data_IF_390259299179
#
_entry.id   IF_390259299179
#
_cell.length_a   1.000
_cell.length_b   1.000
_cell.length_c   1.000
_cell.angle_alpha   90.00
_cell.angle_beta   90.00
_cell.angle_gamma   90.00
#
_symmetry.space_group_name_H-M   'P 1'
#
loop_
_entity.id
_entity.type
_entity.pdbx_description
1 polymer ?
#
# COMPACT_ATOMS: atom_id res chain seq x y z
N UNK A 1 -41.55 35.61 25.67
CA UNK A 1 -41.00 34.06 25.29
C UNK A 1 -40.28 34.08 24.05
N UNK A 2 -38.94 33.47 24.67
CA UNK A 2 -37.76 33.53 23.50
C UNK A 2 -37.56 32.14 23.59
N UNK A 3 -37.91 31.38 22.26
CA UNK A 3 -37.69 30.03 21.48
C UNK A 3 -36.30 30.15 21.22
N UNK A 4 -35.78 29.28 22.36
CA UNK A 4 -34.35 29.25 21.97
C UNK A 4 -34.50 27.80 20.87
N UNK A 5 -33.82 27.99 19.22
CA UNK A 5 -33.78 26.97 18.73
C UNK A 5 -32.49 26.42 18.67
N UNK A 6 -32.34 25.29 19.31
CA UNK A 6 -31.43 24.21 19.56
C UNK A 6 -30.75 23.51 18.02
N UNK A 7 -30.05 24.08 17.70
CA UNK A 7 -29.75 23.70 16.18
C UNK A 7 -28.73 22.64 16.74
N UNK A 8 -29.12 21.55 16.74
CA UNK A 8 -28.07 20.25 17.10
C UNK A 8 -27.09 20.12 15.79
N UNK A 9 -26.36 20.29 15.55
CA UNK A 9 -25.07 20.25 14.11
C UNK A 9 -24.92 18.29 14.65
N UNK A 10 -25.69 17.68 13.67
CA UNK A 10 -25.14 16.06 13.70
C UNK A 10 -23.77 16.45 12.91
N UNK A 11 -22.75 16.41 13.56
CA UNK A 11 -21.43 16.30 13.05
C UNK A 11 -21.58 14.64 12.78
N UNK A 12 -21.89 14.58 11.53
CA UNK A 12 -21.68 13.07 10.90
C UNK A 12 -19.90 12.89 10.80
N UNK A 13 -19.36 12.71 11.37
CA UNK A 13 -17.74 11.86 11.12
C UNK A 13 -18.23 11.05 10.22
N UNK A 14 -17.34 11.19 8.84
CA UNK A 14 -17.57 10.21 7.68
C UNK A 14 -16.33 9.37 8.08
N UNK A 15 -16.72 8.47 8.59
CA UNK A 15 -15.66 7.52 9.04
C UNK A 15 -15.08 6.91 7.38
N UNK A 16 -14.72 7.19 6.86
CA UNK A 16 -14.44 7.32 5.25
C UNK A 16 -13.46 5.44 5.56
N UNK A 17 -14.38 4.18 5.32
CA UNK A 17 -14.12 3.12 5.07
C UNK A 17 -13.75 3.16 3.70
N UNK A 18 -12.62 3.31 2.91
CA UNK A 18 -12.33 3.24 1.89
C UNK A 18 -11.52 1.38 1.27
N UNK A 19 -12.31 0.92 0.40
CA UNK A 19 -12.23 -0.53 -0.39
C UNK A 19 -11.94 -0.24 -1.27
N UNK A 20 -10.45 -0.95 -1.79
CA UNK A 20 -9.54 -0.71 -2.89
C UNK A 20 -9.65 -1.90 -3.49
N UNK A 21 -9.97 -2.26 -4.91
CA UNK A 21 -9.33 -3.77 -5.51
C UNK A 21 -8.35 -3.39 -5.99
N UNK A 22 -7.24 -4.36 -6.51
CA UNK A 22 -6.46 -4.40 -7.11
C UNK A 22 -6.06 -6.16 -8.02
N UNK A 23 -5.08 -5.88 -8.99
CA UNK A 23 -4.82 -6.93 -10.10
C UNK A 23 -3.39 -6.85 -9.65
N UNK A 24 -2.54 -7.67 -9.42
CA UNK A 24 -0.97 -8.08 -9.06
C UNK A 24 -0.43 -8.74 -10.14
N UNK A 25 0.62 -8.52 -10.88
CA UNK A 25 1.39 -8.86 -11.75
C UNK A 25 2.61 -9.21 -10.82
N UNK A 26 3.11 -10.33 -10.72
CA UNK A 26 4.79 -10.54 -10.43
C UNK A 26 5.39 -11.32 -11.86
N UNK A 27 6.30 -10.99 -12.37
CA UNK A 27 6.76 -11.29 -13.39
C UNK A 27 8.32 -11.75 -12.92
N UNK A 28 8.63 -12.99 -12.96
CA UNK A 28 10.24 -13.86 -12.96
C UNK A 28 10.95 -13.77 -14.14
N UNK A 29 12.28 -13.19 -14.34
CA UNK A 29 12.65 -12.97 -15.61
C UNK A 29 13.41 -14.16 -15.67
N UNK A 30 14.08 -15.06 -14.41
CA UNK A 30 14.75 -16.37 -14.87
C UNK A 30 13.67 -17.26 -14.70
N UNK A 31 12.80 -17.25 -15.48
CA UNK A 31 11.38 -18.17 -15.69
C UNK A 31 10.52 -17.51 -16.83
N UNK A 32 10.54 -16.31 -17.06
CA UNK A 32 10.15 -15.68 -18.15
C UNK A 32 8.47 -15.92 -18.12
N UNK A 33 8.16 -15.82 -17.15
CA UNK A 33 6.75 -15.61 -16.86
C UNK A 33 6.30 -14.58 -15.70
N UNK A 34 4.62 -15.21 -15.71
CA UNK A 34 3.99 -14.12 -14.81
C UNK A 34 3.05 -14.99 -13.66
N UNK A 35 3.06 -14.33 -12.37
CA UNK A 35 1.87 -14.86 -11.80
C UNK A 35 0.82 -13.52 -10.93
N UNK A 36 -0.08 -14.45 -11.12
CA UNK A 36 -1.10 -13.02 -11.43
C UNK A 36 -2.19 -13.27 -9.80
N UNK A 37 -2.67 -12.20 -9.42
CA UNK A 37 -3.50 -12.09 -8.29
C UNK A 37 -4.06 -11.12 -7.77
N UNK A 38 -5.40 -11.22 -7.46
CA UNK A 38 -6.55 -10.70 -6.95
C UNK A 38 -6.59 -10.28 -6.11
N UNK A 39 -6.38 -8.57 -5.46
CA UNK A 39 -6.39 -8.13 -4.01
C UNK A 39 -7.11 -7.06 -3.74
N UNK A 40 -7.55 -7.32 -2.45
CA UNK A 40 -8.18 -5.64 -2.06
C UNK A 40 -7.31 -5.42 -0.82
N UNK A 41 -7.53 -3.83 -0.98
CA UNK A 41 -7.12 -2.97 0.52
C UNK A 41 -7.86 -2.50 0.92
N UNK A 42 -8.82 -2.38 2.42
CA UNK A 42 -9.56 -2.02 3.00
C UNK A 42 -9.09 -0.97 4.03
N UNK A 43 -8.95 0.37 3.77
CA UNK A 43 -8.53 1.55 4.68
C UNK A 43 -9.13 1.62 6.10
N UNK A 44 -9.18 0.90 6.85
CA UNK A 44 -10.00 1.69 8.38
C UNK A 44 -9.29 2.97 9.31
N UNK A 45 -10.12 3.04 10.26
CA UNK A 45 -9.31 4.19 10.90
C UNK A 45 -8.24 3.73 11.14
N UNK A 46 -7.92 2.67 12.28
CA UNK A 46 -6.59 2.51 12.89
C UNK A 46 -5.59 1.46 12.19
N UNK A 47 -6.05 1.12 11.23
CA UNK A 47 -5.10 0.31 10.52
C UNK A 47 -5.87 0.08 8.86
N UNK A 48 -4.53 -0.71 8.09
CA UNK A 48 -5.08 -1.37 6.72
C UNK A 48 -5.29 -2.59 6.41
N UNK A 49 -6.04 -3.04 6.16
CA UNK A 49 -6.18 -4.33 5.84
C UNK A 49 -5.97 -4.83 4.26
N UNK A 50 -5.10 -5.66 4.40
CA UNK A 50 -4.76 -6.13 2.79
C UNK A 50 -5.16 -8.02 2.48
N UNK A 51 -5.64 -8.09 2.00
CA UNK A 51 -6.62 -9.76 1.32
C UNK A 51 -6.21 -10.58 0.28
N UNK A 52 -6.24 -11.21 -0.52
CA UNK A 52 -5.96 -11.63 -1.61
C UNK A 52 -7.11 -12.67 -2.05
N UNK A 53 -7.61 -12.79 -3.33
CA UNK A 53 -8.76 -13.42 -3.28
C UNK A 53 -7.95 -15.14 -3.42
N UNK A 54 -8.76 -15.92 -3.25
CA UNK A 54 -8.24 -17.59 -3.06
C UNK A 54 -6.86 -17.59 -2.30
N UNK A 55 -6.27 -17.07 -1.37
CA UNK A 55 -5.54 -16.57 -0.50
C UNK A 55 -6.12 -16.98 1.03
N UNK A 56 -5.47 -17.72 1.80
CA UNK A 56 -6.20 -17.61 3.37
C UNK A 56 -5.20 -16.94 4.20
N UNK A 57 -4.64 -16.02 3.56
CA UNK A 57 -3.27 -15.37 4.47
C UNK A 57 -4.21 -13.89 3.88
N UNK A 58 -4.22 -13.01 5.35
CA UNK A 58 -4.01 -11.69 5.15
C UNK A 58 -3.20 -10.91 5.92
N UNK A 59 -3.26 -9.33 5.91
CA UNK A 59 -1.98 -8.58 6.42
C UNK A 59 -2.87 -7.37 7.19
N UNK A 60 -2.82 -7.23 8.62
CA UNK A 60 -3.74 -5.80 9.00
C UNK A 60 -2.31 -5.20 9.99
N UNK A 61 -2.10 -3.72 9.11
CA UNK A 61 -0.93 -2.95 9.11
C UNK A 61 -1.40 -2.10 10.08
N UNK A 62 -0.93 -1.61 11.25
CA UNK A 62 -0.79 -0.65 12.20
C UNK A 62 0.64 0.05 11.84
N UNK A 63 0.47 1.25 12.76
CA UNK A 63 1.98 2.02 12.54
C UNK A 63 3.08 1.68 13.48
N UNK A 64 2.86 0.94 13.87
CA UNK A 64 4.08 0.14 14.86
C UNK A 64 4.19 -0.97 14.37
N UNK A 65 3.36 -2.18 14.09
CA UNK A 65 3.08 -3.62 14.01
C UNK A 65 2.21 -4.01 12.63
N UNK A 66 2.91 -5.00 12.11
CA UNK A 66 1.43 -5.83 11.36
C UNK A 66 0.81 -7.04 12.30
N UNK A 67 -0.02 -7.76 11.74
CA UNK A 67 -0.38 -9.20 12.21
C UNK A 67 -0.80 -9.78 11.05
N UNK A 68 -0.12 -11.10 10.58
CA UNK A 68 0.13 -11.75 10.01
C UNK A 68 -1.29 -12.74 10.06
N UNK A 69 -2.52 -12.85 9.09
CA UNK A 69 -3.36 -13.78 9.63
C UNK A 69 -3.26 -15.02 8.45
N UNK A 70 -3.78 -16.46 9.23
CA UNK A 70 -3.66 -17.83 8.33
C UNK A 70 -4.75 -18.16 8.54
N UNK A 71 -5.91 -19.23 8.02
CA UNK A 71 -7.04 -19.92 8.14
C UNK A 71 -7.00 -20.33 10.18
N UNK A 72 -5.81 -20.61 10.35
CA UNK A 72 -5.88 -21.23 11.81
C UNK A 72 -4.82 -20.38 13.03
N UNK A 73 -3.99 -19.34 12.37
CA UNK A 73 -3.10 -19.01 13.00
C UNK A 73 -3.07 -17.06 13.15
N UNK A 74 -2.61 -16.73 13.54
CA UNK A 74 -2.53 -15.05 13.82
C UNK A 74 -1.48 -15.08 14.90
N UNK A 75 -0.87 -14.19 13.97
CA UNK A 75 1.00 -13.87 14.51
C UNK A 75 0.86 -11.75 14.51
N UNK A 76 1.28 -11.34 15.78
CA UNK A 76 1.62 -10.29 15.70
C UNK A 76 3.59 -10.08 15.44
N UNK A 77 3.45 -9.60 14.46
CA UNK A 77 5.25 -9.23 14.05
C UNK A 77 5.71 -7.73 13.69
N UNK A 78 6.76 -7.32 14.08
CA UNK A 78 7.35 -6.36 14.01
C UNK A 78 7.74 -6.20 12.94
N UNK A 79 7.98 -4.50 12.41
CA UNK A 79 8.28 -4.60 10.90
C UNK A 79 10.18 -4.69 11.01
N UNK A 80 10.71 -4.36 11.70
CA UNK A 80 12.00 -4.51 11.79
C UNK A 80 12.52 -6.24 11.42
N UNK A 81 11.33 -7.16 11.70
CA UNK A 81 11.40 -8.44 11.31
C UNK A 81 11.18 -8.56 9.82
N UNK A 82 10.28 -7.72 9.08
CA UNK A 82 10.05 -8.10 7.81
C UNK A 82 10.08 -6.43 7.09
N UNK A 83 11.23 -6.35 6.69
CA UNK A 83 11.30 -4.95 5.88
C UNK A 83 10.54 -4.82 4.78
N UNK A 84 10.16 -6.07 3.88
CA UNK A 84 9.52 -5.50 2.81
C UNK A 84 7.56 -5.19 3.45
N UNK A 85 7.40 -5.70 3.66
CA UNK A 85 6.16 -5.48 4.42
C UNK A 85 5.77 -3.74 5.24
N UNK A 86 6.96 -3.73 5.94
CA UNK A 86 7.36 -2.35 6.27
C UNK A 86 7.28 -1.07 4.93
N UNK A 87 7.70 -1.59 3.90
CA UNK A 87 8.00 -0.73 2.95
C UNK A 87 6.51 -0.84 2.20
N UNK A 88 6.50 -1.85 1.86
CA UNK A 88 4.83 -1.43 1.52
C UNK A 88 3.82 -0.76 2.35
N UNK A 89 3.87 -1.26 3.41
CA UNK A 89 2.76 -0.33 4.67
C UNK A 89 3.04 0.83 4.10
N UNK A 90 4.20 2.00 3.70
CA UNK A 90 4.67 3.24 3.60
C UNK A 90 4.13 3.56 2.50
N UNK A 91 4.51 2.51 1.59
CA UNK A 91 4.06 2.83 0.27
C UNK A 91 2.69 3.40 -0.62
N UNK A 92 1.45 2.15 0.36
CA UNK A 92 0.43 2.78 0.69
C UNK A 92 -0.35 3.73 1.52
N UNK A 93 0.46 3.58 2.41
CA UNK A 93 0.15 5.10 2.88
C UNK A 93 0.34 6.53 2.38
N UNK A 94 1.44 6.48 1.63
CA UNK A 94 2.15 7.36 0.88
C UNK A 94 1.44 7.96 -0.56
N UNK A 95 0.83 6.26 -1.26
CA UNK A 95 0.05 6.87 -2.56
C UNK A 95 -1.23 7.13 -1.92
N UNK A 96 -2.21 6.61 -0.85
CA UNK A 96 -3.12 7.04 -0.91
C UNK A 96 -3.56 7.96 0.34
N UNK A 97 -2.72 8.03 1.22
CA UNK A 97 -2.66 9.08 2.21
C UNK A 97 -2.28 10.07 2.33
N UNK A 98 -1.04 10.30 1.13
CA UNK A 98 0.00 11.35 0.97
C UNK A 98 0.75 11.60 2.19
N UNK A 99 0.98 10.65 2.99
CA UNK A 99 1.89 10.37 3.94
C UNK A 99 3.60 10.20 3.40
N UNK A 100 4.46 11.06 3.57
CA UNK A 100 5.93 10.86 3.39
C UNK A 100 6.55 10.19 4.01
N UNK A 101 6.05 10.98 5.35
CA UNK A 101 6.98 10.31 6.81
C UNK A 101 6.95 8.79 6.51
N UNK A 102 8.76 8.31 6.19
CA UNK A 102 9.06 7.28 6.64
C UNK A 102 9.07 6.75 5.00
N UNK A 103 8.95 6.98 3.52
CA UNK A 103 8.68 6.91 2.57
C UNK A 103 10.11 7.53 2.04
N UNK A 104 10.11 8.56 2.63
CA UNK A 104 11.98 9.58 2.00
C UNK A 104 13.43 8.89 2.62
N UNK A 105 13.27 7.77 3.74
CA UNK A 105 14.17 7.00 4.80
C UNK A 105 14.83 5.93 3.62
N UNK A 106 13.70 5.57 2.72
CA UNK A 106 14.33 4.69 1.44
C UNK A 106 14.64 4.96 -0.26
N UNK A 107 13.82 6.34 0.04
CA UNK A 107 13.78 6.98 -1.64
C UNK A 107 14.00 8.27 -1.63
N UNK A 108 14.85 8.70 -2.55
CA UNK A 108 14.35 9.65 -3.20
C UNK A 108 13.84 10.01 -4.00
N UNK A 109 12.47 11.01 -3.88
CA UNK A 109 11.42 11.04 -4.52
C UNK A 109 11.96 11.93 -6.42
N UNK A 110 11.36 11.23 -7.15
CA UNK A 110 11.24 12.50 -8.50
C UNK A 110 10.12 12.21 -9.30
N UNK A 111 9.44 13.36 -9.43
CA UNK A 111 8.48 13.89 -10.66
C UNK A 111 8.56 13.26 -11.60
N UNK A 112 7.97 12.72 -12.85
CA UNK A 112 8.80 12.63 -14.28
C UNK A 112 7.21 12.40 -15.29
N UNK A 113 7.06 13.44 -16.05
CA UNK A 113 6.06 12.77 -16.96
C UNK A 113 4.61 12.17 -16.62
N UNK A 114 4.43 12.84 -15.64
CA UNK A 114 2.94 12.69 -15.02
C UNK A 114 2.50 11.47 -13.91
N UNK A 115 3.97 10.93 -13.85
CA UNK A 115 3.83 9.89 -12.74
C UNK A 115 5.26 10.05 -11.55
N UNK A 116 5.32 9.54 -10.71
CA UNK A 116 6.09 9.56 -9.40
C UNK A 116 7.01 8.26 -9.78
N UNK A 117 8.76 8.59 -9.50
CA UNK A 117 9.26 7.67 -9.46
C UNK A 117 9.79 7.90 -8.18
N UNK A 118 10.51 6.65 -7.36
CA UNK A 118 10.94 6.64 -6.48
C UNK A 118 12.30 5.99 -6.81
N UNK A 119 13.44 6.40 -6.70
CA UNK A 119 14.61 6.24 -6.41
C UNK A 119 15.21 5.47 -4.73
N UNK A 120 15.67 4.53 -5.11
CA UNK A 120 16.08 3.53 -3.81
C UNK A 120 17.36 4.14 -2.92
N UNK A 121 17.34 4.57 -1.98
CA UNK A 121 18.86 4.63 -1.07
C UNK A 121 19.66 3.34 -1.19
N UNK A 122 21.09 3.67 -0.69
CA UNK A 122 22.10 3.10 -0.71
C UNK A 122 21.68 1.40 0.27
N UNK A 123 20.82 1.35 1.16
CA UNK A 123 20.30 0.28 1.87
C UNK A 123 19.26 -0.76 1.09
N UNK A 124 18.39 -0.40 -0.11
CA UNK A 124 17.44 -0.51 -0.98
C UNK A 124 18.31 -1.42 -2.20
N UNK A 125 19.27 -0.66 -3.09
CA UNK A 125 19.65 0.11 -4.16
C UNK A 125 20.21 -1.59 -4.62
N UNK A 126 20.63 -2.60 -3.92
CA UNK A 126 21.03 -4.20 -4.22
C UNK A 126 20.04 -4.42 -4.52
N UNK A 127 18.59 -4.45 -4.13
CA UNK A 127 17.33 -5.24 -4.63
C UNK A 127 16.22 -4.68 -5.37
N UNK A 128 15.80 -3.34 -5.28
CA UNK A 128 14.93 -2.56 -5.73
C UNK A 128 16.40 -1.60 -6.87
N UNK A 129 15.27 -1.21 -8.36
CA UNK A 129 16.27 -0.70 -9.27
C UNK A 129 15.42 0.72 -8.81
N UNK A 130 14.09 0.87 -9.08
CA UNK A 130 13.45 1.63 -8.86
C UNK A 130 11.81 1.61 -8.57
N UNK A 131 10.64 2.38 -7.93
CA UNK A 131 9.50 2.39 -8.04
C UNK A 131 9.10 3.12 -8.86
N UNK A 132 7.62 3.08 -9.38
CA UNK A 132 7.03 4.06 -10.05
C UNK A 132 5.73 4.06 -9.92
N UNK A 133 4.73 4.87 -9.53
CA UNK A 133 3.62 4.79 -9.58
C UNK A 133 2.70 5.99 -10.11
N UNK A 134 1.64 5.88 -10.80
CA UNK A 134 0.69 6.95 -11.10
C UNK A 134 -0.63 7.21 -10.85
N UNK A 135 -1.14 7.99 -10.18
CA UNK A 135 -2.78 8.14 -10.17
C UNK A 135 -3.54 9.09 -10.92
N UNK A 136 -4.61 8.86 -11.69
CA UNK A 136 -5.59 9.78 -12.09
C UNK A 136 -6.65 9.52 -11.53
N UNK A 137 -7.25 11.37 -10.86
CA UNK A 137 -8.52 11.37 -10.38
C UNK A 137 -8.50 10.58 -9.18
N UNK A 138 -7.83 10.47 -8.30
CA UNK A 138 -7.44 9.40 -6.94
C UNK A 138 -7.67 7.94 -7.17
N UNK A 139 -6.98 7.82 -8.18
CA UNK A 139 -7.57 6.14 -8.85
C UNK A 139 -5.86 5.73 -8.71
N UNK A 140 -5.33 4.53 -8.43
CA UNK A 140 -3.73 4.48 -8.81
C UNK A 140 -3.89 3.58 -10.32
N UNK A 141 -3.81 4.10 -11.20
CA UNK A 141 -3.26 3.52 -12.76
C UNK A 141 -2.53 3.05 -12.44
N UNK A 142 -1.64 2.74 -11.90
CA UNK A 142 -0.17 1.19 -11.93
C UNK A 142 0.91 1.68 -10.67
N UNK A 143 1.24 0.73 -9.94
CA UNK A 143 2.24 0.89 -9.45
C UNK A 143 3.79 -0.26 -9.79
N UNK A 144 4.63 0.43 -10.11
CA UNK A 144 5.60 -1.08 -10.44
C UNK A 144 6.66 -0.82 -9.81
N UNK A 145 7.23 -1.99 -9.20
CA UNK A 145 8.86 -1.89 -8.51
C UNK A 145 8.85 -3.06 -9.62
N UNK A 146 10.58 -2.86 -9.58
CA UNK A 146 11.54 -2.86 -10.67
C UNK A 146 12.96 -3.80 -9.75
N UNK A 147 13.11 -4.48 -9.34
CA UNK A 147 13.79 -5.05 -9.24
C UNK A 147 15.31 -5.49 -9.84
N UNK A 148 16.93 -5.48 -9.12
CA UNK A 148 17.91 -5.54 -9.59
C UNK A 148 18.15 -6.90 -10.88
N UNK A 149 17.21 -8.05 -10.59
CA UNK A 149 17.42 -9.01 -11.17
C UNK A 149 16.56 -9.24 -12.49
N UNK A 150 15.96 -8.30 -12.25
CA UNK A 150 15.06 -7.54 -13.77
C UNK A 150 13.59 -8.57 -13.72
N UNK A 151 13.43 -8.86 -12.52
CA UNK A 151 12.17 -9.18 -12.17
C UNK A 151 11.06 -8.02 -12.10
N UNK A 152 9.74 -8.03 -12.15
CA UNK A 152 9.09 -6.45 -11.20
C UNK A 152 7.84 -7.07 -10.84
N UNK A 153 7.23 -6.69 -9.88
CA UNK A 153 5.71 -6.60 -9.40
C UNK A 153 5.29 -5.36 -9.57
N UNK A 154 3.83 -5.62 -10.42
CA UNK A 154 3.02 -4.78 -10.99
C UNK A 154 1.56 -4.79 -10.35
N UNK A 155 0.68 -3.46 -9.85
CA UNK A 155 -0.70 -3.04 -9.44
C UNK A 155 -0.90 -2.37 -9.96
N UNK A 156 -2.11 -2.80 -10.84
CA UNK A 156 -2.89 -2.09 -11.43
C UNK A 156 -4.23 -1.89 -10.27
N UNK A 157 -4.86 -0.89 -10.11
CA UNK A 157 -5.97 -0.65 -9.14
C UNK A 157 -7.24 -0.99 -10.16
N UNK A 158 -8.78 -1.39 -9.87
CA UNK A 158 -9.46 -2.17 -10.81
C UNK A 158 -10.73 -1.11 -10.30
#
# INVERSE_FOLDING_TARGET
MLKIFIFLSIFILNVFAQTITFKEEKFLNALQTSVYKDGKIDFKKDYIEVSYKNLSTSYIFFDDHFISKDNQTEQKLNYEDRVELNLFYKLINFIYKDKKDGIEEFFKLQESENKMVLIPNEYLSNSISKIEFKKVSNKLEFLKIYFKNEDYIQIVQN
#
